data_IF_264829499292
#
_entry.id   IF_264829499292
#
_cell.length_a   1.000
_cell.length_b   1.000
_cell.length_c   1.000
_cell.angle_alpha   90.00
_cell.angle_beta   90.00
_cell.angle_gamma   90.00
#
_symmetry.space_group_name_H-M   'P 1'
#
loop_
_entity.id
_entity.type
_entity.pdbx_description
1 polymer ?
#
# COMPACT_ATOMS: atom_id res chain seq x y z
N UNK A 1 -4.87 39.54 25.84
CA UNK A 1 -5.35 38.68 25.72
C UNK A 1 -4.89 37.59 25.23
N UNK A 2 -5.05 35.82 26.28
CA UNK A 2 -4.84 35.02 26.02
C UNK A 2 -5.48 34.24 24.92
N UNK A 3 -5.51 33.59 23.91
CA UNK A 3 -6.23 33.20 22.89
C UNK A 3 -5.90 31.87 23.08
N UNK A 4 -6.65 31.13 23.45
CA UNK A 4 -6.72 29.41 22.99
C UNK A 4 -6.89 28.83 21.78
N UNK A 5 -6.06 28.89 21.20
CA UNK A 5 -6.05 28.30 19.79
C UNK A 5 -6.23 26.54 20.04
N UNK A 6 -6.83 25.76 19.43
CA UNK A 6 -7.49 24.25 18.64
C UNK A 6 -7.81 24.30 17.94
N UNK A 7 -7.01 23.15 16.75
CA UNK A 7 -7.07 22.76 15.43
C UNK A 7 -7.81 21.34 16.40
N UNK A 8 -8.81 21.08 15.18
CA UNK A 8 -9.94 20.13 15.43
C UNK A 8 -9.98 19.34 13.67
N UNK A 9 -8.85 18.30 13.70
CA UNK A 9 -9.06 17.61 12.35
C UNK A 9 -10.50 17.19 11.51
N UNK A 10 -11.16 17.16 10.84
CA UNK A 10 -12.51 16.68 9.81
C UNK A 10 -11.62 16.19 8.99
N UNK A 11 -12.55 14.82 8.64
CA UNK A 11 -12.75 14.42 7.26
C UNK A 11 -11.30 13.60 7.23
N UNK A 12 -10.44 13.31 8.10
CA UNK A 12 -9.13 12.65 7.70
C UNK A 12 -8.78 11.86 7.04
N UNK A 13 -7.89 12.37 5.72
CA UNK A 13 -7.92 10.46 5.24
C UNK A 13 -6.63 9.57 5.85
N UNK A 14 -7.19 7.96 6.78
CA UNK A 14 -6.29 7.62 7.36
C UNK A 14 -5.99 5.96 6.49
N UNK A 15 -4.42 6.15 7.23
CA UNK A 15 -3.90 4.99 6.17
C UNK A 15 -3.80 4.29 7.70
N UNK A 16 -4.09 2.67 7.53
CA UNK A 16 -4.03 1.81 8.66
C UNK A 16 -2.17 0.99 8.37
N UNK A 17 -1.90 0.68 9.87
CA UNK A 17 -0.54 0.44 9.60
C UNK A 17 -0.53 -1.14 10.41
N UNK A 18 -0.07 -2.30 10.17
CA UNK A 18 -0.36 -3.54 10.56
C UNK A 18 1.73 -4.13 10.80
N UNK A 19 1.79 -4.43 11.63
CA UNK A 19 3.44 -5.17 11.79
C UNK A 19 3.34 -6.13 11.74
N UNK A 20 3.99 -7.19 11.29
CA UNK A 20 4.02 -8.91 11.20
C UNK A 20 5.26 -9.55 12.13
N UNK A 21 4.79 -9.65 13.27
CA UNK A 21 5.42 -10.48 14.04
C UNK A 21 6.10 -11.52 13.28
N UNK A 22 7.31 -11.18 14.05
CA UNK A 22 8.63 -12.80 13.16
C UNK A 22 8.55 -12.46 11.76
N UNK A 23 8.12 -12.20 10.93
CA UNK A 23 8.13 -11.60 9.84
C UNK A 23 9.33 -12.45 8.90
N UNK A 24 10.70 -12.38 9.34
CA UNK A 24 11.62 -13.27 9.23
C UNK A 24 11.62 -14.62 9.17
N UNK A 25 10.76 -14.96 9.78
CA UNK A 25 10.54 -16.47 9.66
C UNK A 25 9.48 -16.82 8.38
N UNK A 26 8.67 -15.88 7.55
CA UNK A 26 8.25 -15.95 6.88
C UNK A 26 9.09 -15.40 5.11
N UNK A 27 9.74 -14.33 5.48
CA UNK A 27 10.25 -13.36 4.44
C UNK A 27 10.64 -14.29 3.23
N UNK A 28 12.28 -15.24 3.74
CA UNK A 28 12.47 -16.16 2.70
C UNK A 28 11.78 -17.27 1.78
N UNK A 29 11.03 -17.77 2.53
CA UNK A 29 10.05 -18.55 1.38
C UNK A 29 9.07 -17.54 0.42
N UNK A 30 8.75 -16.60 1.00
CA UNK A 30 8.03 -15.61 0.07
C UNK A 30 8.80 -14.81 -1.15
N UNK A 31 9.92 -14.91 -0.80
CA UNK A 31 10.84 -14.10 -1.86
C UNK A 31 11.25 -15.70 -2.97
N UNK A 32 11.52 -16.75 -2.46
CA UNK A 32 11.27 -17.63 -3.05
C UNK A 32 9.88 -17.77 -4.33
N UNK A 33 9.23 -17.79 -3.13
CA UNK A 33 7.53 -18.21 -4.19
C UNK A 33 7.53 -16.89 -5.57
N UNK A 34 7.88 -15.95 -4.81
CA UNK A 34 7.65 -14.74 -5.80
C UNK A 34 8.45 -14.59 -7.01
N UNK A 35 10.04 -15.29 -6.75
CA UNK A 35 10.73 -15.58 -7.97
C UNK A 35 10.10 -16.65 -8.86
N UNK A 36 9.45 -17.55 -8.19
CA UNK A 36 8.73 -19.18 -8.85
C UNK A 36 7.75 -18.70 -10.05
N UNK A 37 6.20 -17.79 -9.27
CA UNK A 37 5.68 -16.98 -9.83
C UNK A 37 5.94 -16.45 -11.11
N UNK A 38 7.25 -15.68 -11.03
CA UNK A 38 7.84 -14.85 -12.11
C UNK A 38 8.42 -15.48 -12.98
N UNK A 39 9.19 -17.06 -13.07
CA UNK A 39 9.58 -17.77 -13.70
C UNK A 39 8.76 -18.61 -14.47
N UNK A 40 7.22 -19.09 -14.34
CA UNK A 40 6.33 -19.47 -14.50
C UNK A 40 5.49 -18.99 -15.30
N UNK A 41 5.27 -17.00 -15.34
CA UNK A 41 5.31 -16.68 -15.89
C UNK A 41 5.65 -14.91 -15.98
N UNK A 42 6.57 -15.14 -17.21
CA UNK A 42 8.15 -13.98 -17.15
C UNK A 42 7.50 -13.21 -17.83
N UNK A 43 5.95 -12.98 -18.57
CA UNK A 43 5.90 -11.64 -19.32
C UNK A 43 5.26 -10.89 -18.17
N UNK A 44 4.26 -11.41 -16.98
CA UNK A 44 3.00 -11.01 -16.15
C UNK A 44 2.35 -9.72 -17.29
N UNK A 45 2.04 -8.61 -16.49
CA UNK A 45 1.10 -7.73 -16.45
C UNK A 45 1.92 -6.41 -16.47
N UNK A 46 1.54 -5.31 -17.29
CA UNK A 46 2.12 -4.16 -17.08
C UNK A 46 0.73 -3.05 -17.36
N UNK A 47 0.77 -2.79 -15.77
CA UNK A 47 -0.49 -1.59 -15.52
C UNK A 47 0.17 -0.67 -15.07
N UNK A 48 0.30 -0.06 -14.10
CA UNK A 48 0.97 0.92 -13.62
C UNK A 48 2.12 0.75 -13.42
N UNK A 49 3.10 -0.62 -13.28
CA UNK A 49 4.49 -0.57 -13.28
C UNK A 49 4.98 -0.31 -14.75
N UNK A 50 6.48 0.31 -14.04
CA UNK A 50 6.98 0.85 -15.72
C UNK A 50 8.34 -0.12 -15.31
N UNK A 51 8.97 -1.16 -15.81
CA UNK A 51 9.71 -1.84 -16.32
C UNK A 51 9.70 -3.20 -15.25
N UNK A 52 9.15 -3.03 -13.70
CA UNK A 52 8.61 -3.74 -13.15
C UNK A 52 7.67 -5.07 -13.84
N UNK A 53 7.98 -6.41 -12.99
CA UNK A 53 7.24 -7.52 -13.08
C UNK A 53 6.35 -7.42 -12.39
N UNK A 54 4.94 -7.98 -12.75
CA UNK A 54 3.53 -7.88 -11.47
C UNK A 54 3.32 -9.32 -12.23
N UNK A 55 2.55 -10.23 -11.07
CA UNK A 55 1.75 -11.28 -11.44
C UNK A 55 0.39 -10.96 -12.12
N UNK A 56 -0.56 -11.71 -12.39
CA UNK A 56 -2.06 -11.44 -12.70
C UNK A 56 -2.54 -11.15 -11.26
N UNK A 57 -3.69 -10.68 -11.31
CA UNK A 57 -4.28 -10.28 -9.91
C UNK A 57 -5.30 -11.54 -9.78
N UNK A 58 -5.21 -12.33 -8.81
CA UNK A 58 -5.81 -13.24 -8.29
C UNK A 58 -6.79 -13.33 -7.08
N UNK A 59 -7.95 -14.14 -7.31
CA UNK A 59 -8.41 -14.23 -5.64
C UNK A 59 -7.60 -14.77 -4.41
N UNK A 60 -7.82 -14.29 -3.35
CA UNK A 60 -6.70 -14.57 -2.24
C UNK A 60 -6.77 -16.39 -1.76
N UNK A 61 -7.97 -16.61 -2.24
CA UNK A 61 -8.44 -18.16 -1.69
C UNK A 61 -7.57 -19.05 -2.59
N UNK A 62 -7.29 -18.42 -4.18
CA UNK A 62 -6.37 -19.23 -5.06
C UNK A 62 -5.39 -19.05 -5.30
N UNK A 63 -4.65 -18.19 -4.51
CA UNK A 63 -3.40 -17.71 -4.51
C UNK A 63 -2.88 -18.96 -4.01
N UNK A 64 -1.54 -19.37 -4.69
CA UNK A 64 -0.22 -20.59 -4.28
C UNK A 64 0.38 -20.44 -2.90
N UNK A 65 0.46 -19.46 -2.87
CA UNK A 65 1.57 -19.24 -1.51
C UNK A 65 0.46 -19.31 -0.40
N UNK A 66 0.12 -20.55 0.38
CA UNK A 66 -0.50 -20.78 1.79
C UNK A 66 0.14 -19.76 2.87
N UNK A 67 0.96 -19.55 2.45
CA UNK A 67 1.61 -18.64 4.17
C UNK A 67 1.46 -17.13 3.59
N UNK A 68 1.04 -16.64 2.17
CA UNK A 68 0.44 -15.18 1.66
C UNK A 68 -0.72 -15.07 2.04
N UNK A 69 -1.97 -16.00 1.70
CA UNK A 69 -2.99 -16.34 1.77
C UNK A 69 -3.22 -15.89 3.37
N UNK A 70 -2.77 -16.82 4.19
CA UNK A 70 -2.67 -16.96 5.94
C UNK A 70 -2.35 -15.59 6.59
N UNK A 71 -1.57 -14.64 6.04
CA UNK A 71 -1.24 -13.50 6.16
C UNK A 71 -2.02 -12.49 5.48
N UNK A 72 -2.40 -12.24 4.51
CA UNK A 72 -3.68 -11.34 4.18
C UNK A 72 -4.56 -11.88 5.20
N UNK A 73 -5.02 -13.00 5.25
CA UNK A 73 -6.58 -13.28 5.47
C UNK A 73 -6.75 -12.81 7.05
N UNK A 74 -5.59 -13.26 7.98
CA UNK A 74 -5.22 -13.14 9.47
C UNK A 74 -5.32 -11.04 9.77
N UNK A 75 -4.65 -10.50 8.81
CA UNK A 75 -4.36 -9.26 8.90
C UNK A 75 -5.70 -8.35 8.97
N UNK A 76 -6.90 -8.84 8.13
CA UNK A 76 -8.09 -8.59 8.11
C UNK A 76 -8.64 -9.04 9.73
N UNK A 77 -8.90 -9.67 10.19
CA UNK A 77 -9.40 -10.51 11.21
C UNK A 77 -9.21 -9.43 12.78
N UNK A 78 -7.92 -8.68 12.20
CA UNK A 78 -7.33 -7.41 13.31
C UNK A 78 -8.37 -6.33 12.68
N UNK A 79 -8.89 -6.29 11.16
CA UNK A 79 -9.36 -4.47 10.50
C UNK A 79 -11.01 -4.98 11.16
N UNK A 80 -10.90 -4.28 12.77
CA UNK A 80 -12.21 -4.31 13.49
C UNK A 80 -13.45 -3.37 12.26
N UNK A 81 -13.54 -2.28 11.62
CA UNK A 81 -14.15 -1.39 11.29
C UNK A 81 -15.91 -1.99 10.27
N UNK A 82 -15.47 -3.70 9.96
CA UNK A 82 -16.40 -4.48 8.78
C UNK A 82 -17.28 -4.92 9.78
N UNK A 83 -18.74 -4.27 9.57
CA UNK A 83 -19.87 -4.99 9.98
C UNK A 83 -19.77 -6.45 9.74
N UNK A 84 -20.75 -7.17 10.53
CA UNK A 84 -20.93 -8.39 10.63
C UNK A 84 -21.98 -8.25 9.19
N UNK A 85 -22.17 -9.61 8.30
CA UNK A 85 -22.82 -9.78 7.54
C UNK A 85 -22.46 -8.84 5.59
N UNK A 86 -20.90 -9.03 5.91
CA UNK A 86 -20.65 -8.25 4.55
C UNK A 86 -19.30 -9.66 4.40
N UNK A 87 -19.31 -9.77 3.38
CA UNK A 87 -18.78 -10.67 2.57
C UNK A 87 -17.51 -10.07 1.90
N UNK A 88 -15.99 -10.09 2.56
CA UNK A 88 -15.20 -9.79 1.50
C UNK A 88 -14.42 -10.55 0.30
N UNK A 89 -14.28 -10.11 -1.16
CA UNK A 89 -13.78 -10.43 -1.38
C UNK A 89 -11.68 -9.69 -1.21
N UNK A 90 -10.79 -10.61 -1.69
CA UNK A 90 -9.50 -9.94 -1.95
C UNK A 90 -8.72 -10.39 -2.81
N UNK A 91 -8.49 -9.88 -3.70
CA UNK A 91 -7.85 -10.08 -5.08
C UNK A 91 -6.22 -9.59 -4.45
N UNK A 92 -5.27 -10.27 -5.36
CA UNK A 92 -4.56 -9.48 -4.81
C UNK A 92 -3.08 -9.76 -5.91
N UNK A 93 -1.95 -9.34 -5.73
CA UNK A 93 -0.51 -9.43 -7.09
C UNK A 93 0.45 -9.43 -6.28
N UNK A 94 1.80 -10.22 -7.12
CA UNK A 94 3.03 -9.80 -6.53
C UNK A 94 3.57 -8.94 -7.68
N UNK A 95 4.33 -7.85 -7.63
CA UNK A 95 5.62 -7.39 -7.64
C UNK A 95 6.87 -7.05 -7.75
N UNK A 96 7.59 -7.73 -8.22
CA UNK A 96 8.95 -7.71 -8.55
C UNK A 96 9.53 -5.87 -9.38
N UNK A 97 10.16 -4.98 -8.95
CA UNK A 97 10.85 -4.08 -9.15
C UNK A 97 12.17 -3.92 -8.96
N UNK A 98 12.85 -4.48 -10.48
CA UNK A 98 14.15 -4.08 -10.36
C UNK A 98 14.43 -2.72 -10.10
N UNK A 99 16.16 -2.55 -10.00
CA UNK A 99 16.56 -1.39 -10.13
C UNK A 99 15.86 -0.38 -11.36
N UNK A 100 15.95 0.92 -11.00
CA UNK A 100 15.01 1.85 -12.26
C UNK A 100 13.74 1.40 -11.86
N UNK A 101 13.20 0.88 -11.68
CA UNK A 101 12.09 0.15 -11.74
C UNK A 101 10.59 1.26 -11.03
N UNK A 102 9.75 1.90 -11.45
CA UNK A 102 8.29 2.31 -10.72
C UNK A 102 7.12 1.91 -10.58
N UNK A 103 6.25 2.78 -10.09
CA UNK A 103 4.72 2.63 -10.28
C UNK A 103 4.16 3.89 -10.65
N UNK A 104 3.62 4.18 -11.38
CA UNK A 104 3.21 5.88 -11.73
C UNK A 104 2.04 6.00 -11.09
N UNK A 105 1.48 6.74 -10.89
CA UNK A 105 0.51 7.66 -9.93
C UNK A 105 -0.77 6.98 -10.57
N UNK A 106 -1.26 6.12 -9.68
CA UNK A 106 -3.19 5.52 -9.80
C UNK A 106 -3.88 5.56 -8.61
N UNK A 107 -4.91 4.79 -8.85
CA UNK A 107 -5.93 4.83 -8.15
C UNK A 107 -6.62 3.08 -8.35
N UNK A 108 -7.40 2.74 -7.60
CA UNK A 108 -8.04 1.32 -7.79
C UNK A 108 -9.79 1.40 -7.48
N UNK A 109 -10.46 2.45 -8.23
CA UNK A 109 -11.23 2.49 -7.68
C UNK A 109 -13.04 1.82 -8.00
N UNK A 110 -12.35 1.14 -8.71
CA UNK A 110 -13.56 -0.53 -8.40
C UNK A 110 -13.68 -1.16 -6.76
N UNK A 111 -12.72 -0.52 -5.93
CA UNK A 111 -12.66 -1.46 -4.55
C UNK A 111 -12.43 -0.40 -3.57
N UNK A 112 -12.72 -1.06 -2.22
CA UNK A 112 -12.92 -0.17 -1.02
C UNK A 112 -11.91 0.27 -0.80
N UNK A 113 -11.07 -0.74 -0.11
CA UNK A 113 -9.48 -0.64 0.35
C UNK A 113 -9.02 -1.36 -0.58
N UNK A 114 -7.31 -0.85 -0.56
CA UNK A 114 -6.13 -0.93 -0.74
C UNK A 114 -5.35 -1.55 0.05
N UNK A 115 -4.30 -2.87 -0.24
CA UNK A 115 -3.54 -2.83 0.86
C UNK A 115 -2.30 -3.40 0.18
N UNK A 116 -0.53 -3.21 0.87
CA UNK A 116 0.11 -3.79 0.30
C UNK A 116 0.97 -4.55 1.55
N UNK A 117 1.66 -5.59 1.24
CA UNK A 117 2.72 -6.23 2.08
C UNK A 117 3.77 -6.19 1.07
N UNK A 118 4.95 -5.63 2.13
CA UNK A 118 6.71 -5.29 1.58
C UNK A 118 7.33 -6.95 2.24
N UNK A 119 7.56 -7.54 1.15
CA UNK A 119 8.32 -8.50 1.04
C UNK A 119 9.79 -8.51 1.53
N UNK A 120 10.23 -7.97 0.07
CA UNK A 120 11.99 -7.56 0.66
C UNK A 120 12.34 -6.33 0.18
N UNK A 121 12.46 -5.43 0.68
CA UNK A 121 12.51 -4.04 0.75
C UNK A 121 14.29 -3.32 0.70
N UNK A 122 15.09 -3.58 -0.29
CA UNK A 122 16.57 -3.22 -0.20
C UNK A 122 17.04 -1.53 0.53
N UNK A 123 17.94 -1.15 0.76
CA UNK A 123 17.96 0.23 1.36
C UNK A 123 18.05 1.36 -0.42
N UNK A 124 17.20 2.18 -0.42
CA UNK A 124 16.79 3.30 -1.21
C UNK A 124 16.16 2.75 -2.25
N UNK A 125 15.35 1.71 -2.17
CA UNK A 125 13.90 1.01 -3.24
C UNK A 125 12.99 1.65 -3.10
N UNK A 126 12.73 2.53 -2.81
CA UNK A 126 11.54 4.12 -3.33
C UNK A 126 10.81 3.92 -2.00
N UNK A 127 9.93 5.09 -2.05
CA UNK A 127 8.74 4.93 -1.12
C UNK A 127 7.65 4.99 -1.75
N UNK A 128 6.16 4.37 -0.69
CA UNK A 128 5.03 4.83 -1.57
C UNK A 128 4.77 5.94 -0.84
N UNK A 129 4.26 6.73 -2.05
CA UNK A 129 3.82 8.02 -2.13
C UNK A 129 2.26 8.15 -2.13
N UNK A 130 1.57 8.89 -1.15
CA UNK A 130 0.21 8.92 -1.83
C UNK A 130 0.18 10.66 -1.67
N UNK A 131 -0.70 10.78 -2.33
CA UNK A 131 -1.13 12.21 -3.20
C UNK A 131 -2.66 12.84 -2.20
N UNK A 132 -2.27 14.06 -1.97
CA UNK A 132 -3.80 14.45 -0.66
C UNK A 132 -4.78 14.47 -1.92
N UNK A 133 -6.20 13.74 -1.30
CA UNK A 133 -7.18 14.26 -1.94
C UNK A 133 -7.88 15.83 -1.68
N UNK A 134 -7.41 16.28 -0.97
CA UNK A 134 -7.86 17.66 -0.54
C UNK A 134 -7.13 19.00 -1.50
N UNK A 135 -8.22 19.43 -1.70
CA UNK A 135 -7.73 21.36 -2.57
C UNK A 135 -7.21 21.86 -2.01
N UNK A 136 -7.55 21.75 -0.62
CA UNK A 136 -6.72 23.26 0.42
C UNK A 136 -5.19 22.77 0.15
N UNK A 137 -4.84 21.57 0.62
CA UNK A 137 -3.60 20.87 0.34
C UNK A 137 -2.26 21.42 -0.90
N UNK A 138 -3.64 21.65 -1.92
CA UNK A 138 -2.41 22.09 -3.32
C UNK A 138 -2.51 23.40 -3.02
N UNK A 139 -3.06 23.98 -2.09
CA UNK A 139 -2.93 25.47 -2.36
C UNK A 139 -1.51 26.07 -0.97
N UNK A 140 -1.33 25.24 -0.13
CA UNK A 140 -0.09 25.11 0.69
C UNK A 140 0.93 25.79 0.19
N UNK A 141 1.86 25.58 -1.01
CA UNK A 141 2.67 25.57 -1.03
C UNK A 141 2.68 27.19 -1.76
N UNK A 142 1.33 27.73 -1.89
CA UNK A 142 1.12 28.80 -2.48
C UNK A 142 1.22 30.03 -1.35
N UNK A 143 0.47 29.44 -0.49
CA UNK A 143 0.37 30.44 1.04
C UNK A 143 1.65 29.76 2.04
N UNK A 144 2.27 29.74 1.65
CA UNK A 144 3.70 29.63 2.73
C UNK A 144 3.54 28.86 4.47
N UNK A 145 3.26 28.38 4.51
CA UNK A 145 2.59 27.90 5.95
C UNK A 145 3.70 27.26 6.55
N UNK A 146 3.78 27.62 7.45
CA UNK A 146 4.99 26.48 8.30
C UNK A 146 4.56 25.34 8.80
N UNK A 147 5.60 24.53 9.01
CA UNK A 147 5.83 23.38 9.25
C UNK A 147 5.11 22.68 10.50
N UNK A 148 5.42 23.94 11.11
CA UNK A 148 4.21 23.43 12.42
C UNK A 148 2.87 23.01 12.00
N UNK A 149 2.26 24.71 11.46
CA UNK A 149 1.10 24.52 11.18
C UNK A 149 0.66 22.95 9.76
N UNK A 150 1.49 22.61 9.09
CA UNK A 150 1.25 21.59 7.94
C UNK A 150 0.97 20.61 8.84
N UNK A 151 1.83 20.12 9.78
CA UNK A 151 2.09 18.93 10.69
C UNK A 151 1.09 19.03 11.83
N UNK A 152 0.03 20.02 12.59
CA UNK A 152 -0.78 19.93 13.52
C UNK A 152 -2.28 19.63 12.72
N UNK A 153 -2.30 20.35 11.27
CA UNK A 153 -3.53 20.21 10.48
C UNK A 153 -3.19 19.08 9.47
N UNK A 154 -2.31 18.19 9.65
CA UNK A 154 -2.55 17.05 9.16
C UNK A 154 -1.75 17.92 7.03
N UNK A 155 -2.00 18.96 6.74
CA UNK A 155 -2.17 19.95 5.30
C UNK A 155 -0.89 19.03 4.49
N UNK A 156 -0.86 18.04 4.14
CA UNK A 156 0.53 17.83 3.48
C UNK A 156 -0.24 17.76 1.67
N UNK A 157 0.40 18.20 1.00
CA UNK A 157 0.27 18.04 -0.63
C UNK A 157 0.58 16.28 -0.98
N UNK A 158 1.67 15.53 -0.26
CA UNK A 158 2.14 14.21 -0.38
C UNK A 158 2.64 13.68 1.15
N UNK A 159 2.78 12.36 0.76
CA UNK A 159 3.03 11.80 2.49
C UNK A 159 3.80 10.67 2.08
N UNK A 160 4.97 9.81 2.15
CA UNK A 160 5.95 9.62 1.96
C UNK A 160 5.72 7.68 3.09
N UNK A 161 5.45 7.23 2.71
CA UNK A 161 5.85 5.94 3.83
C UNK A 161 7.00 4.29 3.42
N UNK A 162 8.24 4.71 4.09
CA UNK A 162 9.14 3.92 3.33
C UNK A 162 8.84 2.47 3.24
N UNK A 163 9.16 1.79 2.87
CA UNK A 163 9.35 0.19 2.82
C UNK A 163 9.57 -0.71 3.91
N UNK A 164 8.85 -1.14 4.24
CA UNK A 164 9.63 -2.03 5.87
C UNK A 164 9.07 -3.30 5.76
N UNK A 165 10.06 -4.78 5.36
CA UNK A 165 9.37 -5.59 5.36
C UNK A 165 8.57 -6.21 6.65
N UNK A 166 7.37 -6.92 6.49
CA UNK A 166 6.95 -7.90 7.23
C UNK A 166 5.41 -6.31 7.66
N UNK A 167 5.75 -5.30 6.99
CA UNK A 167 4.72 -4.21 7.12
C UNK A 167 3.31 -4.30 5.99
N UNK A 168 2.40 -4.27 6.59
CA UNK A 168 1.12 -3.90 5.49
C UNK A 168 1.00 -2.90 6.26
N UNK A 169 0.07 -1.85 4.78
CA UNK A 169 -0.19 -0.77 4.85
C UNK A 169 -1.97 -0.93 4.16
N UNK A 170 -3.65 -0.46 4.66
CA UNK A 170 -4.92 -0.51 4.34
C UNK A 170 -4.89 0.86 3.89
N UNK A 171 -5.46 1.39 2.94
CA UNK A 171 -5.57 2.42 2.53
C UNK A 171 -6.80 2.86 1.58
N UNK A 172 -7.66 3.81 1.44
CA UNK A 172 -8.92 4.13 0.73
C UNK A 172 -8.72 3.75 -0.52
N UNK A 173 -8.77 2.94 -1.67
CA UNK A 173 -8.53 2.45 -2.73
C UNK A 173 -8.88 3.45 -3.54
N UNK A 174 -9.28 4.38 -3.40
CA UNK A 174 -9.97 6.06 -3.93
C UNK A 174 -8.40 7.04 -3.95
N UNK A 175 -7.43 6.63 -2.94
CA UNK A 175 -6.21 7.31 -2.46
C UNK A 175 -5.38 7.09 -3.78
N UNK A 176 -5.23 8.59 -4.79
CA UNK A 176 -3.92 8.41 -5.57
C UNK A 176 -2.89 8.32 -4.10
N UNK A 177 -2.18 7.46 -5.02
CA UNK A 177 -0.55 6.66 -5.26
C UNK A 177 0.23 6.08 -5.88
N UNK A 178 1.48 6.25 -5.92
CA UNK A 178 2.52 6.42 -6.99
C UNK A 178 3.93 5.37 -6.23
N UNK A 179 4.67 4.75 -6.56
CA UNK A 179 5.60 4.17 -5.94
C UNK A 179 6.97 4.31 -6.82
N UNK A 180 8.10 4.96 -6.20
CA UNK A 180 9.55 5.90 -5.85
C UNK A 180 10.03 4.74 -6.78
N UNK A 181 10.95 5.40 -7.70
CA UNK A 181 11.97 4.48 -8.22
C UNK A 181 12.83 3.53 -7.05
N UNK A 182 12.94 2.48 -7.77
CA UNK A 182 13.91 1.71 -6.39
C UNK A 182 15.28 1.69 -7.28
N UNK A 183 15.93 2.52 -6.63
CA UNK A 183 17.40 3.34 -6.85
C UNK A 183 18.87 2.34 -5.81
N UNK A 184 17.86 0.85 -5.57
CA UNK A 184 19.34 0.23 -4.66
C UNK A 184 19.48 -0.65 -6.00
N UNK A 185 20.53 -1.39 -6.06
CA UNK A 185 21.20 -2.69 -6.75
C UNK A 185 20.36 -4.04 -6.92
N UNK A 186 19.54 -3.93 -5.88
CA UNK A 186 18.29 -5.25 -5.80
C UNK A 186 16.89 -5.03 -6.31
N UNK A 187 16.38 -6.24 -6.29
CA UNK A 187 14.71 -6.14 -6.53
C UNK A 187 14.19 -6.29 -5.15
N UNK A 188 13.55 -5.03 -5.33
CA UNK A 188 11.91 -4.38 -4.23
C UNK A 188 11.01 -5.79 -4.52
N UNK A 189 10.27 -6.34 -3.45
CA UNK A 189 9.08 -7.34 -3.55
C UNK A 189 8.44 -7.01 -3.01
N UNK A 190 7.06 -6.59 -3.07
CA UNK A 190 6.04 -6.59 -2.68
C UNK A 190 4.47 -7.30 -3.33
N UNK A 191 3.90 -7.36 -2.23
CA UNK A 191 2.00 -8.03 -2.62
C UNK A 191 1.22 -7.02 -2.65
N UNK A 192 0.70 -6.36 -3.47
CA UNK A 192 -0.30 -5.27 -3.15
C UNK A 192 -1.98 -6.06 -3.17
N UNK A 193 -2.95 -5.79 -2.73
CA UNK A 193 -3.89 -6.30 -3.00
C UNK A 193 -5.48 -5.20 -2.66
N UNK A 194 -6.37 -5.37 -3.25
CA UNK A 194 -8.01 -4.65 -2.62
C UNK A 194 -8.70 -5.79 -2.47
N UNK A 195 -9.11 -4.82 -2.02
CA UNK A 195 -10.79 -5.45 -1.11
C UNK A 195 -11.99 -4.50 -1.77
N UNK A 196 -12.81 -5.81 -1.48
CA UNK A 196 -14.37 -5.60 -2.41
C UNK A 196 -15.07 -5.70 -0.82
N UNK A 197 -16.11 -5.15 -0.26
CA UNK A 197 -17.01 -5.24 0.48
C UNK A 197 -18.14 -5.44 -0.22
N UNK A 198 -19.05 -6.50 0.13
CA UNK A 198 -20.51 -6.65 -0.43
C UNK A 198 -21.21 -6.83 0.30
N UNK A 199 -22.33 -5.88 0.45
CA UNK A 199 -23.56 -6.53 1.88
C UNK A 199 -24.17 -7.75 1.53
N UNK A 200 -24.17 -8.16 2.18
CA UNK A 200 -25.27 -9.52 2.51
C UNK A 200 -26.69 -8.88 2.16
N UNK A 201 -27.81 -9.18 1.52
CA UNK A 201 -29.14 -8.72 1.82
C UNK A 201 -29.70 -9.52 2.39
#
# INVERSE_FOLDING_TARGET
MDLNYKVTPIFPTCIHSLEIDNFHTYRDQLIKESYQDRDEDPMGRELSNRGGWQSDQVNILQCKSETLKKIITDSLVGFKPIKNKVSIIIEGWTNINAPGNFNVKHDHPRSNLSGVLWIKTPKNSGNLVFTSPQLFNKFQELCNYTDEFKYDTKSYMTYYFPPTEGRILLFPSSLEHEVEENKSNEDRISYSFNIKLINEE
#
